data_IF_010870056603
#
_entry.id   IF_010870056603
#
_cell.length_a   1.000
_cell.length_b   1.000
_cell.length_c   1.000
_cell.angle_alpha   90.00
_cell.angle_beta   90.00
_cell.angle_gamma   90.00
#
_symmetry.space_group_name_H-M   'P 1'
#
loop_
_entity.id
_entity.type
_entity.pdbx_description
1 polymer ?
#
# COMPACT_ATOMS: atom_id res chain seq x y z
N UNK A 1 32.51 12.76 -12.14
CA UNK A 1 32.53 11.74 -10.62
C UNK A 1 30.80 11.24 -10.36
N UNK A 2 30.59 10.20 -10.41
CA UNK A 2 28.88 10.28 -10.26
C UNK A 2 28.75 10.01 -9.00
N UNK A 3 27.90 10.94 -8.34
CA UNK A 3 27.06 11.25 -7.07
C UNK A 3 27.00 10.27 -6.55
N UNK A 4 27.39 9.80 -5.32
CA UNK A 4 27.37 8.60 -4.65
C UNK A 4 25.68 8.42 -4.58
N UNK A 5 24.88 7.75 -4.78
CA UNK A 5 23.95 8.42 -4.17
C UNK A 5 23.64 7.07 -3.05
N UNK A 6 23.29 8.00 -2.08
CA UNK A 6 23.50 7.37 -0.69
C UNK A 6 22.04 6.26 -0.79
N UNK A 7 22.51 5.41 0.14
CA UNK A 7 20.93 3.94 0.54
C UNK A 7 20.07 4.77 1.61
N UNK A 8 20.18 6.05 2.13
CA UNK A 8 19.82 6.49 3.24
C UNK A 8 18.83 6.33 3.55
N UNK A 9 17.53 5.89 2.84
CA UNK A 9 16.20 5.34 3.05
C UNK A 9 16.38 4.25 3.69
N UNK A 10 17.02 3.22 2.68
CA UNK A 10 17.28 1.90 3.57
C UNK A 10 17.85 1.64 5.00
N UNK A 11 19.11 2.62 4.97
CA UNK A 11 19.22 3.07 5.72
C UNK A 11 18.59 2.17 7.14
N UNK A 12 17.78 4.14 6.81
CA UNK A 12 16.78 4.11 7.75
C UNK A 12 15.66 3.21 8.12
N UNK A 13 15.56 2.23 6.93
CA UNK A 13 14.58 1.18 7.26
C UNK A 13 15.21 -0.27 8.30
N UNK A 14 16.21 -0.43 7.83
CA UNK A 14 17.30 -1.39 8.88
C UNK A 14 17.17 -1.15 9.83
N UNK A 15 17.73 0.25 10.30
CA UNK A 15 17.26 0.59 11.46
C UNK A 15 16.22 0.72 12.60
N UNK A 16 15.21 1.52 11.60
CA UNK A 16 13.96 0.72 12.32
C UNK A 16 13.36 -0.84 12.43
N UNK A 17 13.72 -1.34 11.54
CA UNK A 17 13.58 -2.80 11.97
C UNK A 17 14.65 -3.43 12.98
N UNK A 18 15.79 -2.86 12.95
CA UNK A 18 16.68 -3.77 14.04
C UNK A 18 16.81 -3.29 15.47
N UNK A 19 16.21 -1.93 15.52
CA UNK A 19 16.57 -1.00 16.37
C UNK A 19 15.20 -0.58 17.17
N UNK A 20 14.54 -0.78 16.19
CA UNK A 20 12.60 0.30 16.45
C UNK A 20 12.90 1.57 16.61
N UNK A 21 14.15 2.51 16.11
CA UNK A 21 14.60 3.30 15.73
C UNK A 21 13.28 4.22 14.75
N UNK A 22 12.25 4.43 14.85
CA UNK A 22 11.55 5.36 13.82
C UNK A 22 11.74 6.62 13.87
N UNK A 23 12.25 7.05 15.04
CA UNK A 23 12.57 8.66 14.82
C UNK A 23 13.31 9.44 13.67
N UNK A 24 14.33 8.76 13.13
CA UNK A 24 15.20 9.31 12.15
C UNK A 24 14.80 9.13 10.90
N UNK A 25 13.88 8.27 11.18
CA UNK A 25 12.87 7.55 9.30
C UNK A 25 11.72 8.41 9.29
N UNK A 26 11.17 8.56 10.14
CA UNK A 26 9.91 9.63 10.16
C UNK A 26 10.56 11.24 10.33
N UNK A 27 11.80 11.79 10.71
CA UNK A 27 12.40 13.19 10.13
C UNK A 27 13.17 12.85 8.89
N UNK A 28 13.44 12.33 8.50
CA UNK A 28 13.80 11.89 6.92
C UNK A 28 12.82 11.71 6.35
N UNK A 29 11.18 11.42 6.59
CA UNK A 29 10.17 11.63 5.51
C UNK A 29 9.52 12.34 5.55
N UNK A 30 9.53 13.44 6.55
CA UNK A 30 8.67 14.51 6.88
C UNK A 30 9.69 16.11 6.38
N UNK A 31 10.88 15.61 5.95
CA UNK A 31 12.04 16.65 5.39
C UNK A 31 11.68 16.92 3.48
N UNK A 32 10.86 17.73 3.70
CA UNK A 32 10.63 18.09 2.45
C UNK A 32 11.69 18.78 1.10
N UNK A 33 12.39 19.31 2.06
CA UNK A 33 13.80 19.96 0.79
C UNK A 33 14.26 18.86 0.36
N UNK A 34 14.27 17.88 0.55
CA UNK A 34 15.24 16.50 -0.16
C UNK A 34 14.08 16.07 -1.44
N UNK A 35 13.18 16.81 -1.68
CA UNK A 35 12.69 16.04 -2.77
C UNK A 35 13.11 16.33 -4.28
N UNK A 36 14.06 17.13 -4.30
CA UNK A 36 14.57 16.58 -5.71
C UNK A 36 16.10 15.31 -5.54
N UNK A 37 16.28 14.67 -4.77
CA UNK A 37 17.03 13.73 -4.74
C UNK A 37 16.19 12.43 -4.91
N UNK A 38 17.49 11.69 -5.71
CA UNK A 38 17.42 10.37 -6.03
C UNK A 38 18.06 9.28 -4.70
N UNK A 39 17.12 8.08 -4.32
CA UNK A 39 17.80 7.49 -3.57
C UNK A 39 17.70 6.19 -3.83
N UNK A 40 18.97 5.29 -3.67
CA UNK A 40 19.11 4.39 -3.97
C UNK A 40 18.80 3.21 -3.02
N UNK A 41 18.16 2.21 -3.68
CA UNK A 41 17.64 0.59 -2.98
C UNK A 41 18.02 -0.48 -3.44
N UNK A 42 17.83 -1.22 -2.47
CA UNK A 42 18.29 -2.55 -2.61
C UNK A 42 17.19 -3.64 -3.56
N UNK A 43 17.35 -4.74 -4.28
CA UNK A 43 16.23 -5.40 -4.77
C UNK A 43 15.09 -5.91 -3.52
N UNK A 44 16.59 -6.00 -1.89
CA UNK A 44 15.15 -6.45 -1.24
C UNK A 44 14.42 -5.32 -0.12
N UNK A 45 15.05 -4.41 -1.00
CA UNK A 45 13.71 -3.24 -0.35
C UNK A 45 11.77 -3.49 -0.05
N UNK A 46 11.65 -4.57 -1.33
CA UNK A 46 9.97 -4.16 -0.54
C UNK A 46 10.00 -5.22 0.07
N UNK A 47 11.11 -6.27 0.21
CA UNK A 47 11.07 -7.35 1.27
C UNK A 47 11.17 -6.37 2.81
N UNK A 48 12.24 -5.67 2.90
CA UNK A 48 12.47 -4.94 4.19
C UNK A 48 10.82 -4.21 4.51
N UNK A 49 10.23 -3.21 3.32
CA UNK A 49 9.28 -2.24 3.70
C UNK A 49 8.00 -3.65 4.37
N UNK A 50 7.43 -4.41 3.82
CA UNK A 50 6.68 -5.28 3.90
C UNK A 50 6.95 -5.95 5.62
N UNK A 51 8.10 -6.65 5.78
CA UNK A 51 8.77 -6.58 7.21
C UNK A 51 7.86 -5.80 8.15
N UNK A 52 8.28 -4.22 8.13
CA UNK A 52 7.99 -3.20 8.64
C UNK A 52 6.53 -2.86 9.06
N UNK A 53 6.09 -2.67 7.51
CA UNK A 53 4.77 -2.61 7.88
C UNK A 53 3.73 -3.73 8.58
N UNK A 54 3.93 -5.25 8.13
CA UNK A 54 3.52 -6.31 8.84
C UNK A 54 3.91 -6.09 10.16
N UNK A 55 4.93 -6.19 10.49
CA UNK A 55 5.18 -6.06 12.32
C UNK A 55 4.39 -4.93 12.72
N UNK A 56 4.41 -3.69 12.23
CA UNK A 56 4.08 -2.55 12.43
C UNK A 56 2.47 -2.40 13.06
N UNK A 57 1.60 -2.95 12.17
CA UNK A 57 0.28 -3.29 12.44
C UNK A 57 -0.06 -4.79 13.51
N UNK A 58 0.87 -6.08 12.91
CA UNK A 58 0.67 -6.91 14.27
C UNK A 58 0.83 -6.34 15.76
N UNK A 59 1.25 -5.74 15.91
CA UNK A 59 1.75 -4.86 17.35
C UNK A 59 0.69 -3.47 17.40
N UNK A 60 -0.09 -3.08 16.80
CA UNK A 60 -0.96 -2.20 16.79
C UNK A 60 -0.04 -0.81 16.56
N UNK A 61 1.10 -0.59 16.37
CA UNK A 61 1.99 0.42 15.83
C UNK A 61 1.43 1.12 14.62
N UNK A 62 0.18 1.45 14.10
CA UNK A 62 -0.38 2.40 12.94
C UNK A 62 0.00 3.31 12.96
N UNK A 63 0.89 4.03 13.55
CA UNK A 63 1.52 5.14 13.35
C UNK A 63 3.02 4.83 12.39
N UNK A 64 3.94 4.07 13.34
CA UNK A 64 4.97 3.44 11.96
C UNK A 64 4.49 2.45 11.13
N UNK A 65 3.63 2.05 11.10
CA UNK A 65 3.09 1.22 9.79
C UNK A 65 2.53 2.25 8.86
N UNK A 66 2.20 3.58 9.39
CA UNK A 66 1.92 4.85 8.13
C UNK A 66 3.50 5.23 7.50
N UNK A 67 4.50 5.17 8.21
CA UNK A 67 5.96 5.35 7.61
C UNK A 67 6.18 4.52 6.07
N UNK A 68 5.95 3.21 6.11
CA UNK A 68 6.12 2.31 5.49
C UNK A 68 4.81 3.08 3.97
N UNK A 69 3.81 3.20 4.01
CA UNK A 69 3.05 3.87 3.47
C UNK A 69 3.07 5.34 2.32
N UNK A 70 3.78 6.01 3.80
CA UNK A 70 4.46 7.22 3.26
C UNK A 70 5.87 6.80 2.23
N UNK A 71 6.35 6.04 2.36
CA UNK A 71 7.39 5.84 0.98
C UNK A 71 6.72 5.51 0.00
N UNK A 72 5.98 4.71 -0.05
CA UNK A 72 5.24 4.05 -1.25
C UNK A 72 4.70 5.48 -1.97
N UNK A 73 3.66 6.23 -0.78
CA UNK A 73 3.07 7.69 -1.63
C UNK A 73 3.71 8.54 -1.98
N UNK A 74 4.43 8.91 -1.10
CA UNK A 74 5.46 10.25 -1.47
C UNK A 74 7.00 10.19 -2.23
N UNK A 75 7.66 8.94 -1.69
CA UNK A 75 8.98 8.67 -2.10
C UNK A 75 9.40 7.93 -3.25
N UNK A 76 7.89 7.16 -3.44
CA UNK A 76 8.47 5.52 -4.27
C UNK A 76 9.02 6.42 -5.87
N UNK A 77 8.40 7.57 -6.45
CA UNK A 77 9.18 8.09 -7.67
C UNK A 77 10.77 8.40 -7.82
N UNK A 78 11.27 8.69 -6.36
CA UNK A 78 12.58 8.76 -6.29
C UNK A 78 13.96 8.06 -5.72
N UNK A 79 12.70 6.73 -5.47
CA UNK A 79 13.67 5.58 -4.99
C UNK A 79 14.41 4.90 -6.33
N UNK A 80 14.91 4.75 -6.68
CA UNK A 80 16.18 3.89 -7.89
C UNK A 80 16.40 2.48 -7.24
N UNK A 81 16.27 1.32 -8.14
CA UNK A 81 16.93 0.21 -8.10
C UNK A 81 17.61 -0.24 -9.12
N UNK A 82 18.42 -1.27 -8.93
CA UNK A 82 19.07 -1.84 -9.80
C UNK A 82 18.11 -2.50 -11.16
N UNK A 83 18.25 -1.82 -12.27
CA UNK A 83 17.24 -2.14 -13.75
C UNK A 83 16.55 -0.64 -13.70
N UNK A 84 16.20 0.47 -13.17
CA UNK A 84 15.49 1.10 -13.01
C UNK A 84 15.08 2.41 -11.96
N UNK A 85 14.17 3.46 -12.12
CA UNK A 85 13.43 3.43 -10.77
C UNK A 85 12.04 3.59 -10.90
N UNK A 86 11.82 4.22 -9.65
CA UNK A 86 10.40 4.59 -9.39
C UNK A 86 9.30 3.22 -9.24
N UNK A 87 7.94 3.13 -9.19
CA UNK A 87 7.26 2.40 -8.35
C UNK A 87 6.93 0.78 -9.52
N UNK A 88 6.77 1.10 -11.15
CA UNK A 88 7.14 -0.13 -11.76
C UNK A 88 7.96 -0.66 -11.44
N UNK A 89 9.53 -0.80 -11.27
CA UNK A 89 10.25 -1.91 -10.57
C UNK A 89 9.74 -2.18 -9.31
N UNK A 90 9.15 -1.54 -8.56
CA UNK A 90 8.62 -1.98 -6.88
C UNK A 90 7.62 -3.08 -7.47
N UNK A 91 6.72 -3.00 -8.39
CA UNK A 91 5.58 -3.58 -8.88
C UNK A 91 6.22 -5.12 -9.37
N UNK A 92 7.57 -5.14 -10.09
CA UNK A 92 8.10 -6.33 -10.86
C UNK A 92 8.81 -6.95 -9.14
N UNK A 93 9.03 -6.58 -8.39
CA UNK A 93 9.30 -6.97 -7.45
C UNK A 93 8.78 -7.58 -6.74
N UNK A 94 6.82 -7.23 -7.11
CA UNK A 94 6.18 -8.15 -6.35
C UNK A 94 5.52 -7.12 -5.38
N UNK A 95 5.58 -6.11 -5.32
CA UNK A 95 4.66 -5.02 -4.68
C UNK A 95 3.49 -5.37 -4.38
N UNK A 96 2.68 -5.28 -5.54
CA UNK A 96 1.45 -5.54 -5.42
C UNK A 96 0.64 -6.74 -4.91
N UNK A 97 1.89 -8.10 -5.41
CA UNK A 97 1.56 -8.99 -4.37
C UNK A 97 1.98 -9.40 -3.01
N UNK A 98 2.46 -8.09 -2.62
CA UNK A 98 2.46 -8.11 -0.77
C UNK A 98 0.88 -6.98 -0.13
N UNK A 99 0.76 -6.28 -1.37
CA UNK A 99 -0.50 -4.66 -1.01
C UNK A 99 -1.79 -6.06 -1.30
N UNK A 100 -1.53 -6.83 -2.04
CA UNK A 100 -3.01 -7.25 -2.84
C UNK A 100 -2.95 -8.95 -2.17
N UNK A 101 -4.24 -9.32 -1.87
CA UNK A 101 -4.89 -10.72 -1.68
C UNK A 101 -4.63 -11.60 -2.53
N UNK A 102 -3.74 -12.57 -2.78
CA UNK A 102 -3.73 -13.81 -3.71
C UNK A 102 -4.47 -14.61 -3.22
N UNK A 103 -5.20 -15.52 -4.08
CA UNK A 103 -5.93 -16.45 -3.78
C UNK A 103 -5.72 -17.95 -3.21
N UNK A 104 -4.33 -18.08 -4.20
CA UNK A 104 -3.36 -19.08 -3.42
C UNK A 104 -2.81 -19.09 -1.93
N UNK A 105 -2.94 -17.88 -1.20
CA UNK A 105 -1.98 -17.32 -0.30
C UNK A 105 -2.77 -17.42 0.73
N UNK A 106 -4.51 -17.30 0.74
CA UNK A 106 -5.44 -17.31 1.57
C UNK A 106 -4.99 -18.93 2.49
N UNK A 107 -4.58 -19.70 1.70
CA UNK A 107 -4.75 -21.54 2.08
C UNK A 107 -2.84 -21.42 2.89
N UNK A 108 -2.20 -20.25 2.92
CA UNK A 108 -0.97 -20.44 3.66
C UNK A 108 -0.87 -19.63 4.97
N UNK A 109 -1.26 -18.64 5.42
CA UNK A 109 -1.89 -18.08 6.45
C UNK A 109 -0.90 -16.76 6.62
N UNK A 110 -0.37 -16.44 4.88
CA UNK A 110 0.25 -15.26 4.62
C UNK A 110 -0.85 -13.80 4.61
N UNK A 111 -0.86 -13.37 5.78
CA UNK A 111 -1.88 -12.38 5.66
C UNK A 111 -1.10 -10.73 4.69
N UNK A 112 -1.52 -10.80 3.57
CA UNK A 112 -1.19 -9.69 3.07
C UNK A 112 -1.82 -8.41 3.63
N UNK A 113 -0.99 -7.25 2.94
CA UNK A 113 -0.73 -5.76 3.97
C UNK A 113 -2.70 -5.43 3.91
N UNK A 114 -3.62 -5.42 2.73
CA UNK A 114 -5.20 -5.64 2.69
C UNK A 114 -5.62 -6.26 4.09
N UNK A 115 -5.69 -7.44 3.99
CA UNK A 115 -6.66 -8.42 5.00
C UNK A 115 -6.07 -8.16 5.89
N UNK A 116 -4.63 -7.50 6.68
CA UNK A 116 -4.36 -7.50 7.93
C UNK A 116 -5.12 -5.93 8.20
N UNK A 117 -4.87 -4.81 7.65
CA UNK A 117 -5.61 -3.99 7.68
C UNK A 117 -7.00 -3.85 7.88
N UNK A 118 -7.79 -4.69 6.88
CA UNK A 118 -8.65 -5.00 6.98
C UNK A 118 -9.41 -5.42 8.72
N UNK A 119 -8.78 -6.60 9.06
CA UNK A 119 -9.10 -7.13 10.27
C UNK A 119 -8.95 -5.82 11.01
N UNK A 120 -8.21 -5.65 11.08
CA UNK A 120 -7.23 -4.54 12.21
C UNK A 120 -8.56 -3.18 12.39
N UNK A 121 -9.33 -2.76 10.85
CA UNK A 121 -10.69 -1.72 11.22
C UNK A 121 -11.67 -2.56 11.82
N UNK A 122 -11.88 -3.92 11.24
CA UNK A 122 -13.20 -4.73 11.80
C UNK A 122 -13.20 -4.73 13.30
N UNK A 123 -11.55 -5.17 14.21
CA UNK A 123 -12.06 -5.54 15.36
C UNK A 123 -11.70 -4.05 15.91
N UNK A 124 -11.37 -2.84 15.45
CA UNK A 124 -11.59 -1.68 16.22
C UNK A 124 -13.10 -1.47 16.62
N UNK A 125 -14.06 -1.83 15.70
CA UNK A 125 -15.44 -1.60 15.36
C UNK A 125 -15.89 -0.33 14.82
N UNK A 126 -17.10 0.11 14.68
CA UNK A 126 -17.54 1.33 14.29
C UNK A 126 -17.57 2.50 14.79
N UNK A 127 -16.26 2.21 16.03
CA UNK A 127 -16.33 3.62 17.16
C UNK A 127 -14.99 4.10 16.06
N UNK A 128 -15.23 5.53 16.31
CA UNK A 128 -14.12 6.60 15.70
C UNK A 128 -12.74 6.43 16.46
N UNK A 129 -12.29 6.24 15.52
CA UNK A 129 -10.73 5.84 15.54
C UNK A 129 -9.51 6.92 14.57
N UNK A 130 -9.25 7.84 14.96
CA UNK A 130 -8.18 8.66 14.29
C UNK A 130 -6.76 7.58 13.81
N UNK A 131 -5.91 7.27 14.34
CA UNK A 131 -5.11 6.44 14.17
C UNK A 131 -5.04 5.64 12.94
N UNK A 132 -6.81 5.09 12.88
CA UNK A 132 -6.64 4.01 12.23
C UNK A 132 -7.65 4.39 10.66
N UNK A 133 -8.43 5.44 10.40
CA UNK A 133 -8.83 6.36 9.74
C UNK A 133 -7.87 6.71 8.77
N UNK A 134 -6.53 7.17 9.52
CA UNK A 134 -5.26 7.76 8.75
C UNK A 134 -4.58 6.64 8.36
N UNK A 135 -4.39 5.63 9.15
CA UNK A 135 -3.99 4.27 8.08
C UNK A 135 -4.77 4.04 6.74
N UNK A 136 -6.05 3.66 7.10
CA UNK A 136 -6.94 3.70 5.73
C UNK A 136 -6.24 4.95 4.59
N UNK A 137 -6.64 5.97 5.07
CA UNK A 137 -6.21 7.04 4.11
C UNK A 137 -4.92 7.07 3.04
N UNK A 138 -3.54 6.93 4.83
CA UNK A 138 -2.55 6.41 3.51
C UNK A 138 -2.11 5.20 2.74
N UNK A 139 -2.94 4.47 3.53
CA UNK A 139 -2.99 2.64 2.68
C UNK A 139 -4.09 3.20 1.15
N UNK A 140 -4.86 3.36 1.37
CA UNK A 140 -5.63 4.04 -0.17
C UNK A 140 -4.83 4.83 -0.96
N UNK A 141 -4.24 5.81 -0.97
CA UNK A 141 -3.39 7.07 -0.98
C UNK A 141 -2.25 6.13 -1.83
N UNK A 142 -1.55 5.17 -1.13
CA UNK A 142 -0.27 4.50 -1.61
C UNK A 142 -1.03 3.40 -2.37
N UNK A 143 -2.04 2.89 -2.55
CA UNK A 143 -2.35 2.22 -3.64
C UNK A 143 -2.89 2.75 -5.05
N UNK A 144 -3.48 3.98 -4.56
CA UNK A 144 -3.70 5.00 -5.58
C UNK A 144 -2.19 5.37 -6.62
N UNK A 145 -1.34 5.73 -5.88
CA UNK A 145 0.10 5.89 -6.76
C UNK A 145 0.44 4.28 -7.43
N UNK A 146 -0.04 3.05 -6.94
CA UNK A 146 0.64 2.08 -7.67
C UNK A 146 -0.10 1.99 -8.71
N UNK A 147 -1.42 2.13 -8.77
CA UNK A 147 -2.76 1.82 -9.47
C UNK A 147 -2.53 3.17 -11.20
N UNK A 148 -2.03 4.04 -10.56
CA UNK A 148 -2.16 5.20 -11.93
C UNK A 148 -0.51 5.18 -12.01
N UNK A 149 0.55 4.64 -11.68
CA UNK A 149 2.10 4.19 -11.71
C UNK A 149 1.95 3.80 -13.53
N UNK A 150 1.72 2.92 -13.88
CA UNK A 150 1.69 2.11 -15.39
C UNK A 150 0.39 0.82 -15.35
N UNK A 151 0.22 0.53 -16.56
CA UNK A 151 -0.72 -0.29 -16.87
C UNK A 151 -0.74 -1.79 -16.11
N UNK A 152 0.65 -2.45 -15.48
CA UNK A 152 0.55 -3.13 -14.90
C UNK A 152 -0.10 -3.07 -13.76
N UNK A 153 -0.07 -1.95 -12.72
CA UNK A 153 -0.40 -1.61 -11.92
C UNK A 153 -1.86 -1.54 -11.60
N UNK A 154 -2.16 -0.46 -12.69
CA UNK A 154 -3.92 -0.59 -13.11
C UNK A 154 -4.26 -1.75 -12.73
N UNK A 155 -4.03 -2.78 -13.88
CA UNK A 155 -4.78 -3.78 -14.27
C UNK A 155 -4.50 -5.00 -12.89
N UNK A 156 -2.85 -5.26 -12.19
CA UNK A 156 -2.98 -6.15 -10.81
C UNK A 156 -3.82 -5.76 -9.77
N UNK A 157 -4.07 -4.24 -9.54
CA UNK A 157 -4.68 -3.30 -8.45
C UNK A 157 -6.20 -3.65 -8.58
N UNK A 158 -6.71 -3.48 -9.69
CA UNK A 158 -8.10 -3.03 -10.78
C UNK A 158 -8.69 -4.77 -10.25
N UNK A 159 -7.78 -5.59 -10.66
CA UNK A 159 -8.47 -7.26 -10.74
C UNK A 159 -8.17 -7.97 -9.21
N UNK A 160 -7.29 -7.05 -8.38
CA UNK A 160 -7.01 -8.29 -7.19
C UNK A 160 -7.76 -7.56 -5.88
N UNK A 161 -7.44 -6.02 -5.84
CA UNK A 161 -8.30 -5.33 -4.89
C UNK A 161 -9.65 -4.62 -4.84
N UNK A 162 -10.03 -4.13 -6.13
CA UNK A 162 -11.38 -4.22 -6.58
C UNK A 162 -12.53 -4.84 -5.73
N UNK A 163 -12.84 -5.98 -5.64
CA UNK A 163 -13.61 -6.32 -4.84
C UNK A 163 -13.66 -6.58 -3.32
N UNK A 164 -12.70 -6.24 -2.62
CA UNK A 164 -11.73 -6.53 -1.41
C UNK A 164 -12.13 -4.98 -0.71
N UNK A 165 -11.89 -3.77 -1.77
CA UNK A 165 -12.40 -2.18 -1.40
C UNK A 165 -13.83 -2.16 -1.68
N UNK A 166 -14.76 -2.49 -1.96
CA UNK A 166 -16.15 -3.22 -2.09
C UNK A 166 -16.11 -3.16 -0.88
N UNK A 167 -16.03 -4.44 -0.70
CA UNK A 167 -16.35 -4.99 1.03
C UNK A 167 -16.16 -4.32 2.23
N UNK A 168 -15.14 -3.46 2.02
CA UNK A 168 -14.87 -2.47 3.03
C UNK A 168 -15.69 -1.27 2.47
N UNK A 169 -16.15 -1.21 2.32
CA UNK A 169 -16.98 -0.08 1.71
C UNK A 169 -18.16 0.03 1.96
N UNK A 170 -19.08 -1.30 2.53
CA UNK A 170 -20.02 -1.56 2.69
C UNK A 170 -20.39 -2.72 4.13
N UNK A 171 -18.87 -2.74 4.79
CA UNK A 171 -18.98 -3.02 6.28
C UNK A 171 -19.57 -2.47 6.93
N UNK A 172 -20.68 -3.00 7.47
CA UNK A 172 -21.23 -2.09 8.77
C UNK A 172 -20.47 -2.22 10.12
N UNK A 173 -19.44 -3.29 10.47
CA UNK A 173 -18.84 -3.29 11.82
C UNK A 173 -17.64 -2.35 11.43
N UNK A 174 -17.30 -1.64 10.27
CA UNK A 174 -16.04 -0.81 9.87
C UNK A 174 -16.72 0.82 10.12
N UNK A 175 -15.67 1.33 11.01
CA UNK A 175 -16.09 2.73 11.15
C UNK A 175 -16.20 3.77 9.38
N UNK A 176 -18.09 4.43 9.40
CA UNK A 176 -18.19 4.79 8.14
C UNK A 176 -16.96 5.75 7.68
N UNK A 177 -16.55 6.30 8.40
CA UNK A 177 -15.22 7.20 7.71
C UNK A 177 -14.05 6.35 7.24
N UNK A 178 -13.60 5.47 7.39
CA UNK A 178 -13.11 4.40 6.72
C UNK A 178 -13.94 3.81 5.21
N UNK A 179 -15.07 3.22 6.15
CA UNK A 179 -15.66 2.92 4.87
C UNK A 179 -16.42 4.12 3.53
N UNK A 180 -16.41 5.10 3.72
CA UNK A 180 -16.39 6.66 2.84
C UNK A 180 -15.24 6.81 2.19
N UNK A 181 -13.76 6.52 2.33
CA UNK A 181 -12.44 6.55 1.85
C UNK A 181 -12.30 5.41 0.91
N UNK A 182 -13.19 4.45 1.15
CA UNK A 182 -12.71 3.09 0.64
C UNK A 182 -13.29 3.35 -0.73
N UNK A 183 -15.05 3.74 -0.57
CA UNK A 183 -16.19 4.08 -1.53
C UNK A 183 -15.35 5.22 -2.74
N UNK A 184 -14.71 6.69 -1.68
CA UNK A 184 -14.55 7.61 -2.60
C UNK A 184 -13.03 6.69 -3.85
N UNK A 185 -12.49 5.88 -3.19
CA UNK A 185 -11.16 5.13 -4.15
C UNK A 185 -11.85 4.18 -4.95
N UNK A 186 -12.72 3.46 -4.31
CA UNK A 186 -13.18 2.46 -5.24
C UNK A 186 -13.47 3.36 -6.77
N UNK A 187 -14.41 4.03 -6.59
CA UNK A 187 -15.29 5.12 -7.31
C UNK A 187 -14.12 5.36 -8.41
N UNK A 188 -12.68 5.99 -7.53
CA UNK A 188 -11.78 6.28 -8.97
C UNK A 188 -11.34 5.11 -9.70
N UNK A 189 -11.12 3.86 -8.82
CA UNK A 189 -10.32 2.74 -9.78
C UNK A 189 -11.48 2.11 -10.84
N UNK A 190 -13.04 2.34 -10.61
CA UNK A 190 -13.75 2.00 -11.57
C UNK A 190 -13.83 3.22 -12.53
N UNK A 191 -13.82 4.13 -12.51
CA UNK A 191 -13.72 5.28 -13.57
C UNK A 191 -12.59 5.41 -14.49
N UNK A 192 -11.21 4.12 -13.64
CA UNK A 192 -10.00 3.98 -14.77
C UNK A 192 -9.65 2.56 -14.75
N UNK A 193 -11.33 1.52 -15.09
CA UNK A 193 -11.11 0.11 -15.40
C UNK A 193 -10.31 -0.10 -17.02
N UNK A 194 -9.67 -0.41 -17.30
CA UNK A 194 -9.12 -0.66 -18.54
C UNK A 194 -10.36 -1.71 -19.43
N UNK A 195 -10.35 -1.31 -20.59
CA UNK A 195 -11.43 -1.74 -21.18
C UNK A 195 -11.78 -3.49 -21.48
N UNK A 196 -10.21 -4.00 -21.52
CA UNK A 196 -9.94 -5.35 -21.14
C UNK A 196 -10.69 -6.20 -19.54
N UNK A 197 -10.41 -5.19 -18.77
CA UNK A 197 -11.17 -5.92 -17.11
C UNK A 197 -12.28 -5.35 -17.14
N UNK A 198 -13.10 -4.04 -18.05
CA UNK A 198 -14.36 -3.91 -18.00
C UNK A 198 -15.08 -5.14 -18.42
N UNK A 199 -15.01 -5.87 -19.72
CA UNK A 199 -15.48 -7.02 -20.15
C UNK A 199 -15.74 -7.86 -19.18
N UNK A 200 -14.17 -7.87 -18.73
CA UNK A 200 -14.09 -9.54 -17.47
C UNK A 200 -14.85 -9.33 -16.59
N UNK A 201 -15.30 -7.73 -15.58
CA UNK A 201 -16.28 -7.68 -14.65
C UNK A 201 -17.57 -7.68 -15.06
N UNK A 202 -18.03 -7.13 -16.22
CA UNK A 202 -19.13 -7.12 -16.87
C UNK A 202 -20.08 -8.78 -16.98
N UNK A 203 -18.80 -9.53 -17.35
CA UNK A 203 -19.07 -11.02 -17.74
C UNK A 203 -18.86 -11.86 -16.54
N UNK A 204 -18.27 -11.55 -15.42
CA UNK A 204 -18.40 -11.82 -13.88
C UNK A 204 -19.65 -11.89 -13.06
N UNK A 205 -19.98 -13.21 -12.91
CA UNK A 205 -21.06 -13.33 -11.87
C UNK A 205 -21.18 -12.63 -10.19
N UNK A 206 -19.91 -12.53 -10.17
CA UNK A 206 -20.10 -11.10 -8.84
C UNK A 206 -20.48 -9.63 -9.03
N UNK A 207 -20.67 -9.33 -10.10
CA UNK A 207 -21.31 -7.80 -10.42
C UNK A 207 -22.71 -8.03 -10.40
N UNK A 208 -23.47 -9.06 -10.53
CA UNK A 208 -25.28 -9.28 -10.55
C UNK A 208 -25.55 -9.05 -9.20
N UNK A 209 -24.15 -9.69 -8.10
CA UNK A 209 -25.00 -9.83 -6.66
C UNK A 209 -24.52 -8.48 -5.77
N UNK A 210 -24.30 -7.57 -6.90
CA UNK A 210 -23.30 -6.01 -5.90
C UNK A 210 -24.62 -4.96 -6.00
N UNK A 211 -25.48 -4.81 -7.08
CA UNK A 211 -26.84 -4.06 -7.12
C UNK A 211 -27.60 -4.72 -6.62
#
# INVERSE_FOLDING_TARGET
>A
MAPLKDRQVEKLLDEALKHNNFQALEHFLQNESKLDSSFQCSRQFITKLDKLFVRELDIGHVFNACLALTILHKWSQRLVFPGGGGISVMISLGLIRKMSTSLFMQSLGLLLWFERARKLWAEAGSARNEPLIKVAEDFFDALMVVHESCKEGTFEVTESLLSHIGKVASDPQINVMIQKEAARKLNLILAKIPMELKKKILLSQEASTMM
#
